data_IF_219928671772
#
_entry.id   IF_219928671772
#
_cell.length_a   1.000
_cell.length_b   1.000
_cell.length_c   1.000
_cell.angle_alpha   90.00
_cell.angle_beta   90.00
_cell.angle_gamma   90.00
#
_symmetry.space_group_name_H-M   'P 1'
#
loop_
_entity.id
_entity.type
_entity.pdbx_description
1 polymer ?
#
# COMPACT_ATOMS: atom_id res chain seq x y z
N UNK A 1 2.53 12.86 8.00
CA UNK A 1 3.48 14.54 8.16
C UNK A 1 2.69 15.43 7.51
N UNK A 2 2.55 17.00 8.18
CA UNK A 2 2.36 18.12 7.97
C UNK A 2 2.45 18.24 6.55
N UNK A 3 1.73 18.69 5.08
CA UNK A 3 2.08 19.57 4.36
C UNK A 3 2.57 18.03 3.00
N UNK A 4 1.88 16.79 3.33
CA UNK A 4 2.06 15.52 2.50
C UNK A 4 0.84 16.05 1.58
N UNK A 5 1.41 15.85 0.26
CA UNK A 5 0.72 15.89 -1.46
C UNK A 5 -0.29 15.42 -1.32
N UNK A 6 -0.20 13.75 -0.97
CA UNK A 6 -0.89 12.46 -0.65
C UNK A 6 -2.34 12.84 0.17
N UNK A 7 -2.22 13.91 1.42
CA UNK A 7 -2.77 14.10 2.27
C UNK A 7 -4.39 14.93 1.44
N UNK A 8 -3.79 16.03 0.90
CA UNK A 8 -4.46 16.67 -0.74
C UNK A 8 -5.52 15.97 -1.23
N UNK A 9 -4.74 15.05 -1.97
CA UNK A 9 -5.50 14.06 -3.02
C UNK A 9 -6.22 13.36 -2.02
N UNK A 10 -6.05 12.50 -0.98
CA UNK A 10 -7.18 11.84 -0.22
C UNK A 10 -8.29 12.53 -0.35
N UNK A 11 -8.11 13.72 0.81
CA UNK A 11 -8.89 14.79 0.77
C UNK A 11 -10.16 15.22 -0.63
N UNK A 12 -9.33 15.45 -1.64
CA UNK A 12 -10.19 15.23 -2.58
C UNK A 12 -11.34 14.11 -3.42
N UNK A 13 -10.60 13.08 -3.15
CA UNK A 13 -11.44 11.71 -3.29
C UNK A 13 -12.53 11.14 -2.38
N UNK A 14 -12.26 11.85 -0.93
CA UNK A 14 -13.31 11.33 0.11
C UNK A 14 -14.34 12.58 0.05
N UNK A 15 -14.07 13.61 -0.44
CA UNK A 15 -15.37 14.88 -0.76
C UNK A 15 -16.00 14.36 -1.71
N UNK A 16 -15.18 13.98 -2.83
CA UNK A 16 -16.17 13.41 -4.50
C UNK A 16 -16.90 12.26 -4.14
N UNK A 17 -16.57 11.75 -3.24
CA UNK A 17 -17.13 10.42 -2.75
C UNK A 17 -18.18 10.49 -1.75
N UNK A 18 -18.20 11.11 -1.09
CA UNK A 18 -18.71 11.19 0.64
C UNK A 18 -18.93 10.58 1.01
N UNK A 19 -17.51 10.26 1.04
CA UNK A 19 -16.97 9.04 2.56
C UNK A 19 -16.45 9.51 3.83
N UNK A 20 -16.05 8.77 5.03
CA UNK A 20 -15.96 9.68 6.13
C UNK A 20 -14.57 9.19 6.29
N UNK A 21 -13.99 10.59 5.73
CA UNK A 21 -12.63 10.72 5.72
C UNK A 21 -11.55 10.62 7.21
N UNK A 22 -11.37 10.15 7.47
CA UNK A 22 -10.36 10.17 8.74
C UNK A 22 -8.88 10.41 8.33
N UNK A 23 -8.11 11.38 8.97
CA UNK A 23 -7.08 12.33 9.09
C UNK A 23 -6.22 11.55 9.88
N UNK A 24 -5.15 10.51 9.78
CA UNK A 24 -4.40 10.42 11.14
C UNK A 24 -3.09 11.09 11.38
N UNK A 25 -2.44 11.83 11.97
CA UNK A 25 -1.18 12.82 11.89
C UNK A 25 -0.31 11.83 13.26
N UNK A 26 0.60 11.33 12.56
CA UNK A 26 1.62 10.87 12.78
C UNK A 26 3.11 11.58 13.10
N UNK A 27 3.72 11.72 14.42
CA UNK A 27 4.39 12.45 14.86
C UNK A 27 6.10 11.40 14.05
N UNK A 28 7.24 12.37 14.11
CA UNK A 28 8.75 11.79 13.84
C UNK A 28 8.64 10.80 15.01
N UNK A 29 8.66 11.14 16.75
CA UNK A 29 8.26 10.10 17.98
C UNK A 29 7.52 9.03 17.74
N UNK A 30 6.53 9.23 17.06
CA UNK A 30 5.48 7.41 17.15
C UNK A 30 5.98 7.00 16.07
N UNK A 31 6.00 7.23 15.09
CA UNK A 31 7.00 6.62 13.74
C UNK A 31 8.45 5.87 14.29
N UNK A 32 9.02 6.47 15.04
CA UNK A 32 10.44 5.70 15.28
C UNK A 32 10.29 4.66 16.16
N UNK A 33 8.93 5.19 17.14
CA UNK A 33 8.79 4.30 18.65
C UNK A 33 8.21 2.81 17.74
N UNK A 34 7.87 3.16 16.28
CA UNK A 34 6.86 1.37 15.86
C UNK A 34 7.62 0.81 15.33
N UNK A 35 9.14 1.44 14.96
CA UNK A 35 10.32 0.48 14.06
C UNK A 35 9.98 -0.97 14.91
N UNK A 36 10.78 -0.87 16.21
CA UNK A 36 10.72 -1.89 16.73
C UNK A 36 9.98 -3.29 16.71
N UNK A 37 8.82 -2.86 17.10
CA UNK A 37 7.71 -3.37 17.01
C UNK A 37 7.39 -4.10 15.25
N UNK A 38 7.59 -3.31 14.06
CA UNK A 38 6.95 -3.21 13.02
C UNK A 38 8.21 -4.63 12.58
N UNK A 39 9.44 -4.96 12.83
CA UNK A 39 10.35 -5.58 12.32
C UNK A 39 10.36 -6.73 13.05
N UNK A 40 9.70 -6.51 14.56
CA UNK A 40 9.15 -7.84 15.39
C UNK A 40 7.63 -8.41 14.10
N UNK A 41 7.06 -7.79 13.85
CA UNK A 41 5.89 -8.52 13.02
C UNK A 41 5.83 -8.89 11.84
N UNK A 42 6.84 -8.19 11.34
CA UNK A 42 6.92 -8.20 9.65
C UNK A 42 8.58 -9.39 9.48
N UNK A 43 8.83 -9.65 10.33
CA UNK A 43 9.88 -10.23 10.58
C UNK A 43 11.46 -10.60 9.42
N UNK A 44 11.38 -8.79 8.84
CA UNK A 44 11.78 -8.33 8.20
C UNK A 44 12.91 -7.15 8.62
N UNK A 45 14.23 -7.09 7.99
CA UNK A 45 15.24 -6.06 8.79
C UNK A 45 15.60 -5.18 6.96
N UNK A 46 14.68 -5.52 6.08
CA UNK A 46 14.75 -4.90 5.26
C UNK A 46 14.33 -3.18 5.19
N UNK A 47 15.45 -2.26 5.17
CA UNK A 47 15.05 -0.77 4.90
C UNK A 47 13.67 -0.19 4.59
N UNK A 48 13.93 -0.66 3.18
CA UNK A 48 12.50 -0.26 2.51
C UNK A 48 11.26 -0.34 2.58
N UNK A 49 11.11 -1.56 3.13
CA UNK A 49 10.07 -2.78 3.74
C UNK A 49 9.81 -2.38 5.22
N UNK A 50 10.40 -2.18 6.14
CA UNK A 50 10.50 -1.56 7.60
C UNK A 50 9.84 -0.29 7.06
N UNK A 51 10.58 0.84 6.60
CA UNK A 51 10.05 1.94 6.51
C UNK A 51 8.03 2.03 5.68
N UNK A 52 8.29 1.32 4.74
CA UNK A 52 6.66 1.32 4.41
C UNK A 52 5.57 0.94 5.08
N UNK A 53 6.35 -0.39 6.24
CA UNK A 53 5.41 -1.22 6.81
C UNK A 53 4.70 -0.40 7.95
N UNK A 54 5.67 0.81 8.57
CA UNK A 54 5.52 1.78 9.54
C UNK A 54 4.24 2.12 9.64
N UNK A 55 3.83 2.99 8.06
CA UNK A 55 2.78 3.74 7.91
C UNK A 55 1.84 2.78 7.71
N UNK A 56 1.53 1.61 7.50
CA UNK A 56 0.64 0.45 7.14
C UNK A 56 -0.01 -0.03 8.50
N UNK A 57 1.18 -0.30 9.43
CA UNK A 57 0.66 -0.99 10.91
C UNK A 57 0.26 0.24 11.52
N UNK A 58 0.68 1.47 11.63
CA UNK A 58 -0.35 2.75 12.91
C UNK A 58 -1.18 2.66 11.89
N UNK A 59 -1.65 2.76 10.89
CA UNK A 59 -3.05 2.74 10.46
C UNK A 59 -3.63 1.97 10.73
N UNK A 60 -3.35 0.82 10.00
CA UNK A 60 -3.99 -0.47 10.86
C UNK A 60 -4.72 -0.55 12.24
N UNK A 61 -3.68 -0.13 12.76
CA UNK A 61 -3.70 0.09 14.71
C UNK A 61 -5.03 0.90 15.03
N UNK A 62 -5.25 1.94 14.31
CA UNK A 62 -5.86 3.46 14.36
C UNK A 62 -7.12 2.38 13.75
N UNK A 63 -7.53 1.64 12.80
CA UNK A 63 -8.62 1.43 12.32
C UNK A 63 -9.15 0.51 13.18
N UNK A 64 -8.10 -0.33 13.73
CA UNK A 64 -8.70 -1.50 14.95
C UNK A 64 -9.12 -0.61 15.96
N UNK A 65 -8.54 0.16 16.64
CA UNK A 65 -8.57 1.05 17.98
C UNK A 65 -9.90 1.45 17.95
N UNK A 66 -10.86 2.32 16.32
CA UNK A 66 -11.94 3.10 16.41
C UNK A 66 -12.70 2.41 15.73
N UNK A 67 -12.59 1.34 14.97
CA UNK A 67 -14.04 1.04 14.38
C UNK A 67 -14.16 -0.68 14.56
N UNK A 68 -15.33 -1.26 14.38
CA UNK A 68 -15.15 -2.80 14.41
C UNK A 68 -15.00 -3.39 12.94
N UNK A 69 -14.25 -2.78 12.17
CA UNK A 69 -13.64 -3.34 10.82
C UNK A 69 -12.99 -4.70 10.97
N UNK A 70 -13.29 -5.62 10.01
CA UNK A 70 -12.35 -6.78 10.07
C UNK A 70 -11.68 -7.01 8.68
N UNK A 71 -12.23 -6.30 7.28
CA UNK A 71 -11.62 -6.64 6.27
C UNK A 71 -11.19 -5.17 5.88
N UNK A 72 -10.21 -4.80 5.36
CA UNK A 72 -9.77 -3.45 4.87
C UNK A 72 -9.36 -3.64 3.52
N UNK A 73 -9.79 -2.56 2.62
CA UNK A 73 -8.96 -2.83 1.14
C UNK A 73 -7.65 -1.43 1.19
N UNK A 74 -6.90 -2.08 0.46
CA UNK A 74 -6.10 -1.21 -0.31
C UNK A 74 -5.60 -1.04 -1.19
N UNK A 75 -4.77 -0.01 -1.94
CA UNK A 75 -4.43 0.43 -2.98
C UNK A 75 -3.24 -0.44 -3.72
N UNK A 76 -2.69 -1.77 -3.17
CA UNK A 76 -1.80 -2.12 -3.19
C UNK A 76 -1.04 -3.35 -5.22
N UNK A 77 -0.82 -2.86 -5.69
CA UNK A 77 -0.75 -3.57 -6.93
C UNK A 77 -1.09 -2.42 -8.03
N UNK A 78 -1.83 -1.07 -7.87
CA UNK A 78 -1.98 -0.48 -8.50
C UNK A 78 -1.07 0.27 -9.63
N UNK A 79 0.14 0.48 -9.01
CA UNK A 79 1.54 1.18 -9.76
C UNK A 79 1.98 -0.06 -10.54
N UNK A 80 2.13 -1.21 -10.44
CA UNK A 80 2.33 -2.56 -10.98
C UNK A 80 1.63 -2.59 -11.98
N UNK A 81 0.59 -2.54 -12.18
CA UNK A 81 -0.90 -3.38 -12.96
C UNK A 81 -1.24 -2.14 -14.11
N UNK A 82 -1.31 -0.45 -13.51
CA UNK A 82 -1.40 0.87 -14.12
C UNK A 82 -0.08 1.63 -14.78
N UNK A 83 1.28 0.88 -14.57
CA UNK A 83 2.57 1.12 -15.08
C UNK A 83 2.31 2.80 -14.04
N UNK A 84 2.23 2.92 -12.80
CA UNK A 84 2.28 3.90 -12.35
C UNK A 84 3.49 4.50 -11.85
N UNK A 85 4.66 3.80 -11.70
CA UNK A 85 6.02 4.34 -11.56
C UNK A 85 6.57 4.74 -12.31
N UNK A 86 7.42 6.45 -11.81
CA UNK A 86 7.43 7.15 -12.73
C UNK A 86 8.81 6.62 -13.84
N UNK A 87 9.26 5.82 -13.18
CA UNK A 87 10.92 5.81 -14.00
C UNK A 87 9.67 4.90 -15.31
N UNK A 88 8.70 3.69 -15.12
CA UNK A 88 8.15 3.37 -16.17
C UNK A 88 7.72 4.34 -17.57
N UNK A 89 7.78 5.62 -17.35
CA UNK A 89 7.94 6.89 -18.51
C UNK A 89 9.07 7.13 -19.11
N UNK A 90 10.19 5.97 -19.29
CA UNK A 90 11.27 6.16 -19.16
C UNK A 90 11.33 4.65 -20.41
N UNK A 91 10.37 4.26 -20.44
CA UNK A 91 10.57 2.60 -21.19
C UNK A 91 10.80 2.59 -22.57
N UNK A 92 11.93 2.06 -23.71
CA UNK A 92 11.93 1.94 -24.86
C UNK A 92 11.03 1.54 -25.52
N UNK A 93 10.13 0.72 -25.18
CA UNK A 93 9.05 0.15 -25.99
C UNK A 93 8.05 0.34 -25.16
N UNK A 94 6.33 0.37 -25.92
CA UNK A 94 5.32 -0.62 -24.93
C UNK A 94 5.65 -1.94 -24.41
N UNK A 95 6.64 -2.47 -25.40
CA UNK A 95 6.43 -4.37 -25.14
C UNK A 95 7.38 -4.43 -23.61
N UNK A 96 8.57 -3.68 -23.68
CA UNK A 96 8.92 -2.92 -22.30
C UNK A 96 8.51 -2.43 -21.42
N UNK A 97 7.54 -2.19 -21.31
CA UNK A 97 7.05 -1.07 -20.50
C UNK A 97 6.05 -2.90 -19.98
N UNK A 98 5.64 -3.42 -20.67
CA UNK A 98 4.41 -4.24 -20.19
C UNK A 98 4.96 -5.40 -19.64
N UNK A 99 6.31 -5.65 -20.34
CA UNK A 99 7.32 -6.95 -19.65
C UNK A 99 7.50 -6.58 -18.45
N UNK A 100 8.15 -5.39 -17.77
CA UNK A 100 8.42 -4.86 -16.78
C UNK A 100 7.15 -4.58 -15.63
N UNK A 101 6.02 -4.57 -16.01
CA UNK A 101 5.01 -4.71 -15.60
C UNK A 101 4.42 -6.14 -14.62
N UNK A 102 4.48 -7.07 -15.79
CA UNK A 102 4.32 -8.81 -16.05
C UNK A 102 5.52 -8.83 -14.64
N UNK A 103 6.53 -8.55 -14.57
CA UNK A 103 7.70 -8.95 -13.61
C UNK A 103 7.54 -8.20 -12.17
N UNK A 104 7.18 -7.35 -12.04
CA UNK A 104 6.92 -6.55 -10.73
C UNK A 104 5.53 -7.15 -10.20
N UNK A 105 4.70 -7.38 -11.06
CA UNK A 105 3.50 -8.27 -11.02
C UNK A 105 3.74 -9.63 -10.18
N UNK A 106 4.80 -10.69 -10.76
CA UNK A 106 5.14 -11.83 -10.22
C UNK A 106 6.02 -11.94 -9.36
N UNK A 107 7.07 -10.51 -8.96
CA UNK A 107 7.45 -10.40 -7.75
C UNK A 107 6.70 -9.67 -6.69
N UNK A 108 5.80 -8.79 -6.79
CA UNK A 108 5.08 -8.31 -6.12
C UNK A 108 5.02 -9.06 -4.59
N UNK A 109 4.99 -10.37 -4.67
CA UNK A 109 4.60 -11.08 -3.32
C UNK A 109 5.70 -11.14 -2.17
N UNK A 110 6.81 -10.58 -2.73
CA UNK A 110 8.31 -10.26 -2.07
C UNK A 110 8.48 -9.14 -1.43
N UNK A 111 7.51 -7.71 -2.24
CA UNK A 111 7.55 -6.52 -1.28
C UNK A 111 6.24 -6.26 -1.02
N UNK A 112 5.57 -5.48 -1.89
CA UNK A 112 4.10 -4.68 -1.26
C UNK A 112 3.47 -5.73 -0.24
N UNK A 113 3.15 -6.97 -0.61
CA UNK A 113 1.97 -7.55 -0.48
C UNK A 113 2.41 -8.60 1.04
N UNK A 114 4.10 -8.98 0.84
CA UNK A 114 4.34 -9.12 2.21
C UNK A 114 4.62 -8.48 3.07
N UNK A 115 4.72 -6.92 3.05
CA UNK A 115 4.95 -6.11 4.06
C UNK A 115 3.07 -5.56 4.10
N UNK A 116 2.34 -5.71 3.64
CA UNK A 116 0.99 -5.02 3.71
C UNK A 116 0.34 -5.80 4.41
N UNK A 117 0.41 -7.85 4.15
CA UNK A 117 -0.18 -8.84 4.91
C UNK A 117 0.40 -8.37 6.13
N UNK A 118 1.83 -8.86 6.37
CA UNK A 118 1.88 -8.58 8.27
C UNK A 118 1.42 -7.32 8.92
N UNK A 119 2.04 -6.34 8.08
CA UNK A 119 1.59 -5.25 9.35
C UNK A 119 0.31 -4.91 9.29
N UNK A 120 -0.67 -5.27 8.38
CA UNK A 120 -2.30 -5.32 9.11
C UNK A 120 -2.69 -6.27 9.56
N UNK A 121 -2.68 -7.58 9.26
CA UNK A 121 -3.04 -8.47 9.95
C UNK A 121 -2.03 -8.51 11.83
N UNK A 122 -1.08 -8.30 11.88
CA UNK A 122 -0.14 -7.75 13.23
C UNK A 122 -1.67 -7.04 13.80
N UNK A 123 -2.78 -6.40 13.31
CA UNK A 123 -3.35 -5.53 14.23
C UNK A 123 -5.26 -6.28 13.86
N UNK A 124 -4.95 -7.27 13.42
CA UNK A 124 -6.56 -8.40 13.69
C UNK A 124 -7.16 -7.90 12.11
N UNK A 125 -6.30 -7.36 11.37
CA UNK A 125 -7.24 -6.55 10.16
C UNK A 125 -6.39 -8.09 8.65
N UNK A 126 -7.81 -7.79 8.11
CA UNK A 126 -7.57 -8.82 6.80
C UNK A 126 -7.49 -7.96 5.57
N UNK A 127 -6.49 -7.53 4.57
CA UNK A 127 -6.46 -6.95 3.81
C UNK A 127 -6.96 -7.72 2.44
N UNK A 128 -7.17 -6.55 1.60
CA UNK A 128 -7.76 -6.60 0.16
C UNK A 128 -7.66 -5.85 -0.68
N UNK A 129 -7.02 -6.53 -1.83
CA UNK A 129 -6.19 -5.78 -2.89
C UNK A 129 -6.93 -5.95 -3.91
N UNK A 130 -7.93 -4.80 -4.22
CA UNK A 130 -8.20 -5.08 -5.93
C UNK A 130 -7.66 -5.14 -6.84
N UNK A 131 -7.04 -4.39 -6.73
CA UNK A 131 -5.81 -4.00 -8.16
C UNK A 131 -4.85 -5.75 -8.40
N UNK A 132 -5.03 -6.44 -7.19
CA UNK A 132 -4.42 -7.86 -7.80
C UNK A 132 -5.26 -8.71 -7.79
N UNK A 133 -6.73 -8.38 -8.33
CA UNK A 133 -7.82 -9.59 -8.70
C UNK A 133 -7.26 -10.09 -9.90
N UNK A 134 -7.02 -11.34 -10.19
CA UNK A 134 -6.76 -12.37 -11.03
C UNK A 134 -7.56 -11.97 -12.63
N UNK A 135 -8.69 -11.77 -12.27
CA UNK A 135 -10.08 -11.52 -14.02
C UNK A 135 -9.12 -10.24 -13.62
N UNK A 136 -9.27 -9.21 -13.19
CA UNK A 136 -8.70 -7.33 -13.28
C UNK A 136 -7.47 -7.53 -13.82
N UNK A 137 -6.45 -7.82 -13.23
CA UNK A 137 -5.32 -8.00 -13.76
C UNK A 137 -4.72 -8.95 -14.85
N UNK A 138 -5.59 -9.86 -15.79
CA UNK A 138 -5.55 -10.71 -16.95
C UNK A 138 -6.05 -9.90 -17.83
N UNK A 139 -7.25 -8.65 -17.73
CA UNK A 139 -7.98 -8.09 -18.39
C UNK A 139 -6.95 -6.65 -18.94
N UNK A 140 -6.11 -6.28 -17.56
CA UNK A 140 -5.59 -5.28 -18.23
C UNK A 140 -4.17 -5.47 -19.01
N UNK A 141 -3.49 -6.41 -18.48
CA UNK A 141 -2.53 -7.25 -19.66
C UNK A 141 -2.87 -7.57 -20.54
N UNK A 142 -4.09 -7.41 -21.20
CA UNK A 142 -4.35 -7.57 -22.37
C UNK A 142 -4.59 -6.32 -23.32
N UNK A 143 -4.87 -5.14 -22.48
CA UNK A 143 -4.42 -3.92 -23.30
C UNK A 143 -3.25 -3.54 -23.71
#
# INVERSE_FOLDING_TARGET
MPGSIDLKYAQNVAEFLGTKHHKIEISKKDFLKAIEIVIYNIESYDTTTVRASVGNYLVSKYICENSDCKVIFNGDGSDEVCCGYVYLRNAPSKLALQQESQKLLEEIHYFDVLRSDRSISANGLEARMPFLDKSFVKYLLKL
#
